data_IF_187505170758
#
_entry.id   IF_187505170758
#
_cell.length_a   1.000
_cell.length_b   1.000
_cell.length_c   1.000
_cell.angle_alpha   90.00
_cell.angle_beta   90.00
_cell.angle_gamma   90.00
#
_symmetry.space_group_name_H-M   'P 1'
#
loop_
_entity.id
_entity.type
_entity.pdbx_description
1 polymer ?
#
# COMPACT_ATOMS: atom_id res chain seq x y z
N UNK A 1 4.32 0.18 6.59
CA UNK A 1 2.59 0.42 5.38
C UNK A 1 2.46 -1.03 4.88
N UNK A 2 1.15 -0.13 5.18
CA UNK A 2 0.67 -1.47 3.96
C UNK A 2 0.65 -1.55 3.04
N UNK A 3 1.14 -2.66 1.60
CA UNK A 3 0.96 -2.58 0.13
C UNK A 3 0.71 -1.69 -0.57
N UNK A 4 -0.70 -1.41 -0.01
CA UNK A 4 -1.66 -0.52 -1.13
C UNK A 4 -1.31 0.98 -0.72
N UNK A 5 -0.70 1.71 0.07
CA UNK A 5 -0.18 2.54 0.40
C UNK A 5 1.16 2.70 0.16
N UNK A 6 1.83 1.75 0.25
CA UNK A 6 2.96 1.90 -0.27
C UNK A 6 3.35 2.23 -2.20
N UNK A 7 2.12 1.44 -2.45
CA UNK A 7 2.15 1.65 -3.83
C UNK A 7 1.57 2.81 -4.34
N UNK A 8 0.83 3.52 -3.54
CA UNK A 8 -0.16 4.54 -3.80
C UNK A 8 1.21 6.19 -3.79
N UNK A 9 1.75 5.61 -2.23
CA UNK A 9 3.17 6.40 -2.20
C UNK A 9 4.14 7.17 -3.35
N UNK A 10 4.70 5.52 -4.20
CA UNK A 10 5.65 5.82 -4.95
C UNK A 10 4.65 6.30 -6.27
N UNK A 11 3.16 5.82 -6.51
CA UNK A 11 2.89 6.66 -7.32
C UNK A 11 2.88 8.00 -7.58
N UNK A 12 2.23 8.79 -6.55
CA UNK A 12 2.08 10.39 -6.04
C UNK A 12 3.11 10.57 -5.73
N UNK A 13 4.55 10.18 -5.49
CA UNK A 13 5.96 11.10 -5.15
C UNK A 13 6.64 10.71 -6.63
N UNK A 14 6.37 9.66 -7.70
CA UNK A 14 6.24 10.33 -8.91
C UNK A 14 6.31 11.59 -9.68
N UNK A 15 4.58 11.22 -9.63
CA UNK A 15 4.25 12.45 -10.18
C UNK A 15 4.37 13.92 -9.21
N UNK A 16 4.67 14.05 -8.17
CA UNK A 16 5.59 15.32 -8.11
C UNK A 16 6.43 15.43 -8.26
N UNK A 17 7.52 14.51 -8.66
CA UNK A 17 8.73 14.59 -9.26
C UNK A 17 8.81 15.50 -10.51
N UNK A 18 7.91 14.51 -11.14
CA UNK A 18 7.32 14.96 -12.92
C UNK A 18 6.90 16.47 -12.74
N UNK A 19 6.05 16.81 -11.75
CA UNK A 19 5.92 18.44 -11.59
C UNK A 19 6.72 19.65 -11.45
N UNK A 20 7.61 19.09 -10.29
CA UNK A 20 8.76 19.64 -10.00
C UNK A 20 9.86 19.84 -11.07
N UNK A 21 9.69 18.74 -12.01
CA UNK A 21 10.73 18.45 -13.31
C UNK A 21 10.15 20.34 -14.12
N UNK A 22 9.01 20.16 -14.09
CA UNK A 22 8.05 21.07 -14.89
C UNK A 22 8.80 22.95 -14.27
N UNK A 23 8.83 22.60 -13.02
CA UNK A 23 9.88 23.85 -12.15
C UNK A 23 11.09 23.76 -12.65
N UNK A 24 12.11 22.80 -12.89
CA UNK A 24 13.76 22.72 -13.28
C UNK A 24 13.70 23.69 -14.70
N UNK A 25 12.98 23.16 -15.38
CA UNK A 25 12.57 23.67 -16.74
C UNK A 25 12.40 25.19 -16.85
N UNK A 26 11.65 26.30 -15.96
CA UNK A 26 10.87 26.79 -15.69
C UNK A 26 12.19 27.93 -15.51
N UNK A 27 12.43 27.48 -14.40
CA UNK A 27 13.81 27.96 -13.69
C UNK A 27 14.72 27.85 -14.28
N UNK A 28 15.90 27.18 -15.25
CA UNK A 28 16.47 26.86 -15.80
C UNK A 28 16.32 28.04 -17.21
N UNK A 29 15.00 27.97 -17.93
CA UNK A 29 14.34 28.89 -18.82
C UNK A 29 14.69 30.40 -18.23
N UNK A 30 14.63 30.69 -17.30
CA UNK A 30 14.40 32.17 -16.43
C UNK A 30 16.23 32.65 -16.31
N UNK A 31 16.94 31.75 -15.91
CA UNK A 31 18.54 32.02 -15.61
C UNK A 31 18.63 32.10 -17.25
N UNK A 32 18.47 31.24 -17.98
CA UNK A 32 18.89 31.39 -19.48
C UNK A 32 18.37 33.00 -20.04
N UNK A 33 17.57 33.03 -20.17
CA UNK A 33 16.59 34.17 -20.08
C UNK A 33 17.97 35.62 -19.38
N UNK A 34 17.64 35.59 -18.00
CA UNK A 34 18.16 37.12 -17.31
C UNK A 34 20.08 37.11 -17.50
N UNK A 35 20.76 35.93 -17.94
CA UNK A 35 21.98 35.99 -18.17
C UNK A 35 22.67 36.46 -19.42
N UNK A 36 21.45 36.49 -20.46
CA UNK A 36 21.79 36.73 -21.65
C UNK A 36 22.75 38.11 -22.01
N UNK A 37 22.27 39.34 -20.73
CA UNK A 37 22.83 40.41 -21.15
C UNK A 37 24.66 40.09 -20.98
N UNK A 38 24.77 39.46 -20.28
CA UNK A 38 26.17 39.13 -19.17
C UNK A 38 27.10 38.08 -20.19
N UNK A 39 26.75 37.00 -21.09
CA UNK A 39 27.91 36.64 -21.73
C UNK A 39 28.07 37.47 -23.42
N UNK A 40 29.40 38.38 -23.18
CA UNK A 40 30.21 39.04 -23.97
C UNK A 40 31.14 37.78 -23.97
N UNK A 41 30.98 37.37 -25.03
CA UNK A 41 32.83 36.76 -26.10
C UNK A 41 32.28 36.00 -26.71
N UNK A 42 31.88 35.15 -27.22
CA UNK A 42 32.08 33.74 -27.96
C UNK A 42 31.10 32.79 -28.18
N UNK A 43 30.63 32.61 -29.85
CA UNK A 43 29.71 31.54 -30.15
C UNK A 43 29.33 30.83 -29.23
N UNK A 44 30.53 29.53 -28.88
CA UNK A 44 30.42 28.50 -28.15
C UNK A 44 29.81 28.62 -26.75
N UNK A 45 30.19 29.74 -25.66
CA UNK A 45 29.85 30.22 -25.02
C UNK A 45 28.17 30.46 -24.51
N UNK A 46 27.94 31.24 -25.78
CA UNK A 46 26.35 31.27 -26.20
C UNK A 46 25.39 30.16 -26.17
N UNK A 47 25.96 29.15 -26.82
CA UNK A 47 25.43 27.43 -27.22
C UNK A 47 25.85 26.29 -25.96
N UNK A 48 26.55 26.67 -25.09
CA UNK A 48 27.39 25.72 -23.99
C UNK A 48 26.50 26.09 -23.17
N UNK A 49 26.34 27.74 -22.55
CA UNK A 49 25.46 28.00 -21.26
C UNK A 49 23.44 27.66 -21.17
N UNK A 50 22.83 27.42 -22.00
CA UNK A 50 22.03 26.96 -21.93
C UNK A 50 21.85 25.44 -21.47
N UNK A 51 22.92 24.87 -22.14
CA UNK A 51 23.57 23.43 -21.42
C UNK A 51 23.88 23.01 -20.20
N UNK A 52 24.44 24.27 -19.60
CA UNK A 52 25.16 24.07 -18.55
C UNK A 52 24.12 24.24 -17.53
N UNK A 53 22.94 25.06 -18.05
CA UNK A 53 21.33 25.30 -16.59
C UNK A 53 21.05 23.94 -17.09
N UNK A 54 20.73 23.71 -18.40
CA UNK A 54 19.67 22.51 -18.43
C UNK A 54 20.68 20.98 -17.54
N UNK A 55 21.81 21.18 -17.53
CA UNK A 55 22.23 19.85 -16.97
C UNK A 55 22.56 20.23 -15.26
N UNK A 56 22.76 21.14 -14.95
CA UNK A 56 23.25 22.11 -13.36
C UNK A 56 21.76 21.54 -13.08
N UNK A 57 20.33 22.19 -13.31
CA UNK A 57 19.18 22.62 -13.17
C UNK A 57 18.15 21.65 -13.50
N UNK A 58 18.41 20.79 -14.14
CA UNK A 58 17.15 19.40 -14.56
C UNK A 58 17.54 18.27 -13.88
N UNK A 59 16.19 18.43 -12.31
CA UNK A 59 16.17 17.04 -11.64
C UNK A 59 16.25 17.73 -10.52
N UNK A 60 16.94 18.94 -10.15
CA UNK A 60 17.26 18.34 -8.42
C UNK A 60 16.13 18.83 -7.45
N UNK A 61 15.15 20.01 -8.49
CA UNK A 61 14.11 20.24 -7.81
C UNK A 61 12.92 19.03 -7.62
N UNK A 62 12.62 18.38 -9.00
CA UNK A 62 11.68 17.48 -9.30
C UNK A 62 12.51 16.19 -8.05
N UNK A 63 13.72 16.19 -7.80
CA UNK A 63 13.74 15.24 -6.58
C UNK A 63 13.31 15.54 -5.16
N UNK A 64 14.11 16.76 -4.78
CA UNK A 64 13.39 17.55 -3.37
C UNK A 64 11.89 17.31 -3.62
N UNK A 65 11.16 17.71 -4.65
CA UNK A 65 9.48 17.55 -4.23
C UNK A 65 9.43 16.30 -4.07
N UNK A 66 9.54 15.04 -4.57
CA UNK A 66 9.53 13.83 -4.43
C UNK A 66 9.58 13.54 -3.04
N UNK A 67 11.07 14.19 -2.66
CA UNK A 67 11.56 13.86 -1.39
C UNK A 67 10.62 14.36 -0.40
N UNK A 68 10.18 15.58 -0.29
CA UNK A 68 9.34 16.29 0.79
C UNK A 68 7.96 15.48 0.79
N UNK A 69 7.32 15.00 -0.48
CA UNK A 69 6.20 14.39 -0.46
C UNK A 69 6.24 12.88 0.21
N UNK A 70 7.73 12.06 -0.15
CA UNK A 70 7.82 10.88 0.75
C UNK A 70 7.55 10.99 2.28
N UNK A 71 8.61 12.09 1.95
CA UNK A 71 8.63 11.94 3.82
C UNK A 71 7.46 12.55 4.17
N UNK A 72 6.16 13.20 3.94
CA UNK A 72 5.36 13.86 4.46
C UNK A 72 3.88 12.94 4.49
N UNK A 73 4.29 12.04 3.49
CA UNK A 73 3.75 10.73 3.75
C UNK A 73 3.26 9.90 4.17
N UNK A 74 4.91 9.67 4.89
CA UNK A 74 5.35 8.96 5.98
C UNK A 74 4.90 9.38 7.06
N UNK A 75 5.12 10.20 7.28
CA UNK A 75 4.26 11.43 8.11
C UNK A 75 3.19 11.28 8.99
N UNK A 76 2.14 11.54 7.73
CA UNK A 76 0.86 11.13 7.96
C UNK A 76 0.45 9.74 7.56
N UNK A 77 0.93 9.12 7.23
CA UNK A 77 0.75 7.33 7.58
C UNK A 77 0.82 7.14 8.78
N UNK A 78 2.23 6.91 9.43
CA UNK A 78 2.11 7.00 10.98
C UNK A 78 1.48 7.56 11.72
N UNK A 79 1.29 9.07 11.65
CA UNK A 79 0.04 9.39 12.47
C UNK A 79 -1.43 8.99 12.49
N UNK A 80 -1.58 8.49 11.47
CA UNK A 80 -2.67 7.82 11.32
C UNK A 80 -2.86 6.17 12.16
N UNK A 81 -2.01 5.13 11.61
CA UNK A 81 -1.57 4.34 12.39
C UNK A 81 -1.23 4.74 14.00
N UNK A 82 -0.25 5.31 14.34
CA UNK A 82 -0.43 5.59 16.02
C UNK A 82 -1.41 5.65 16.70
N UNK A 83 -2.65 6.58 15.72
CA UNK A 83 -3.97 6.87 16.33
C UNK A 83 -4.86 5.26 16.50
N UNK A 84 -4.95 4.79 15.43
CA UNK A 84 -5.26 3.58 15.50
C UNK A 84 -5.04 2.75 16.40
N UNK A 85 -3.82 2.60 16.88
CA UNK A 85 -3.18 1.56 17.93
C UNK A 85 -3.68 2.43 19.29
N UNK A 86 -3.84 3.82 19.29
CA UNK A 86 -4.52 4.39 20.47
C UNK A 86 -6.13 3.95 20.79
N UNK A 87 -6.54 4.21 19.26
CA UNK A 87 -8.15 3.39 18.93
C UNK A 87 -8.23 2.22 19.63
N UNK A 88 -7.45 1.22 19.44
CA UNK A 88 -7.80 -0.06 19.32
C UNK A 88 -7.81 -0.57 20.99
N UNK A 89 -6.77 -0.12 21.48
CA UNK A 89 -6.63 -0.10 23.05
C UNK A 89 -7.75 0.67 23.82
N UNK A 90 -8.40 1.20 23.74
CA UNK A 90 -9.98 1.96 23.83
C UNK A 90 -10.60 1.01 23.76
N UNK A 91 -12.04 0.83 25.25
CA UNK A 91 -12.58 -0.02 25.21
C UNK A 91 -13.97 0.94 24.78
N UNK A 92 -15.11 0.10 23.66
CA UNK A 92 -16.64 0.69 23.96
C UNK A 92 -15.93 2.83 22.90
N UNK A 93 -15.34 2.32 22.27
CA UNK A 93 -15.50 4.09 20.78
C UNK A 93 -16.83 4.10 20.31
N UNK A 94 -17.46 5.05 20.37
CA UNK A 94 -18.93 5.22 19.73
C UNK A 94 -18.70 5.72 18.42
N UNK A 95 -19.40 5.81 16.99
CA UNK A 95 -19.00 5.78 15.77
C UNK A 95 -19.05 7.33 15.97
N UNK A 96 -19.47 8.48 16.58
CA UNK A 96 -19.27 9.01 16.34
C UNK A 96 -18.15 9.81 16.83
N UNK A 97 -17.36 9.30 17.93
CA UNK A 97 -15.80 9.86 18.20
C UNK A 97 -15.00 8.69 17.28
N UNK A 98 -15.11 8.04 16.41
CA UNK A 98 -14.53 7.75 15.23
C UNK A 98 -14.48 8.46 14.13
N UNK A 99 -15.58 8.89 14.10
CA UNK A 99 -15.80 9.73 12.74
C UNK A 99 -15.11 10.81 13.07
N UNK A 100 -15.10 11.30 14.37
CA UNK A 100 -14.10 12.84 14.44
C UNK A 100 -12.96 12.70 14.41
N UNK A 101 -12.13 11.85 14.92
CA UNK A 101 -11.02 11.05 14.56
C UNK A 101 -10.37 11.01 13.53
N UNK A 102 -11.23 10.24 12.78
CA UNK A 102 -11.24 10.02 11.36
C UNK A 102 -10.71 11.57 10.60
N UNK A 103 -11.83 12.05 11.29
CA UNK A 103 -12.17 13.83 9.71
C UNK A 103 -10.87 14.74 10.29
N UNK A 104 -9.99 14.24 11.56
CA UNK A 104 -9.10 15.13 11.90
C UNK A 104 -8.02 14.69 11.55
N UNK A 105 -7.87 13.32 10.87
CA UNK A 105 -6.77 12.90 10.19
C UNK A 105 -6.88 12.72 8.58
N UNK A 106 -7.91 13.40 8.06
CA UNK A 106 -8.15 13.57 6.28
C UNK A 106 -7.24 14.79 6.23
N UNK A 107 -5.98 14.42 4.78
CA UNK A 107 -5.10 14.93 4.83
C UNK A 107 -5.40 15.57 2.52
N UNK A 108 -4.65 16.34 2.34
CA UNK A 108 -4.55 16.19 0.75
C UNK A 108 -4.23 14.39 0.04
N UNK A 109 -3.42 14.07 1.16
CA UNK A 109 -2.48 12.71 0.68
C UNK A 109 -4.09 11.37 0.72
N UNK A 110 -4.73 11.44 1.84
CA UNK A 110 -5.69 10.67 2.81
C UNK A 110 -6.93 11.39 3.01
N UNK A 111 -7.74 10.22 1.96
CA UNK A 111 -9.52 11.08 2.20
C UNK A 111 -10.06 10.33 3.37
N UNK A 112 -11.10 10.51 3.59
CA UNK A 112 -11.76 9.70 4.67
C UNK A 112 -11.82 7.87 4.55
N UNK A 113 -11.97 7.56 3.50
CA UNK A 113 -11.93 6.01 3.33
C UNK A 113 -10.56 5.83 3.64
N UNK A 114 -9.71 6.01 2.65
CA UNK A 114 -8.49 5.54 2.86
C UNK A 114 -7.65 6.00 4.27
N UNK A 115 -8.05 6.95 5.64
CA UNK A 115 -8.01 6.71 6.80
C UNK A 115 -8.53 5.78 7.34
N UNK A 116 -9.74 5.20 7.61
CA UNK A 116 -10.14 4.38 7.92
C UNK A 116 -9.88 3.22 7.15
N UNK A 117 -8.78 2.73 6.05
CA UNK A 117 -8.40 1.55 4.92
C UNK A 117 -7.24 1.50 6.11
N UNK A 118 -6.64 2.77 6.59
CA UNK A 118 -5.02 2.17 7.05
C UNK A 118 -5.65 2.05 8.64
N UNK A 119 -6.76 2.57 9.02
CA UNK A 119 -7.21 2.38 10.93
C UNK A 119 -7.30 0.78 10.31
N UNK A 120 -7.88 0.37 9.96
CA UNK A 120 -8.48 -1.00 9.84
C UNK A 120 -7.65 -2.27 9.41
N UNK A 121 -6.72 -1.86 8.99
CA UNK A 121 -5.32 -2.54 8.22
C UNK A 121 -4.62 -2.55 9.74
N UNK A 122 -4.17 -1.65 10.69
CA UNK A 122 -3.44 -1.50 11.46
C UNK A 122 -4.48 -2.40 12.62
N UNK A 123 -5.29 -2.05 13.01
CA UNK A 123 -6.24 -2.63 13.69
C UNK A 123 -6.36 -5.13 14.00
N UNK A 124 -6.56 -5.19 12.37
CA UNK A 124 -6.46 -6.26 11.80
C UNK A 124 -5.07 -6.50 12.27
N UNK A 125 -3.82 -6.14 11.71
CA UNK A 125 -2.48 -6.70 12.44
C UNK A 125 -2.09 -6.96 14.00
N UNK A 126 -2.98 -6.02 14.54
CA UNK A 126 -3.00 -5.85 15.91
C UNK A 126 -3.73 -6.98 16.64
N UNK A 127 -4.90 -7.54 15.46
CA UNK A 127 -5.65 -8.74 16.41
C UNK A 127 -5.65 -9.50 16.08
N UNK A 128 -4.77 -10.27 14.63
CA UNK A 128 -4.29 -11.01 14.06
C UNK A 128 -3.01 -11.57 15.19
N UNK A 129 -2.74 -11.07 15.68
CA UNK A 129 -1.51 -11.26 17.01
C UNK A 129 -2.36 -12.27 18.42
N UNK A 130 -3.24 -10.90 18.66
CA UNK A 130 -3.89 -11.29 19.61
C UNK A 130 -4.76 -12.99 19.84
N UNK A 131 -5.14 -12.98 18.29
CA UNK A 131 -6.11 -14.06 18.53
C UNK A 131 -5.16 -15.44 18.12
N UNK A 132 -4.10 -15.23 17.21
CA UNK A 132 -3.27 -16.30 17.36
C UNK A 132 -3.06 -16.92 18.64
N UNK A 133 -2.23 -16.00 19.75
CA UNK A 133 -2.28 -16.02 21.20
C UNK A 133 -2.96 -16.76 21.59
N UNK A 134 -4.46 -16.40 21.36
CA UNK A 134 -5.72 -17.12 22.34
C UNK A 134 -5.98 -18.08 21.60
N UNK A 135 -5.44 -18.54 20.34
CA UNK A 135 -6.00 -19.43 18.89
C UNK A 135 -7.81 -19.49 18.82
N UNK A 136 -8.24 -18.46 18.98
CA UNK A 136 -9.40 -18.33 18.63
C UNK A 136 -9.64 -17.34 17.07
N UNK A 137 -10.73 -17.83 16.73
CA UNK A 137 -11.17 -17.02 15.49
C UNK A 137 -12.42 -16.19 15.53
N UNK A 138 -12.29 -15.18 15.04
CA UNK A 138 -13.09 -14.19 15.39
C UNK A 138 -13.78 -13.69 13.98
N UNK A 139 -14.78 -12.98 14.25
CA UNK A 139 -15.61 -12.43 12.86
C UNK A 139 -15.21 -11.16 12.27
N UNK A 140 -14.21 -11.26 11.05
CA UNK A 140 -14.18 -9.86 10.49
C UNK A 140 -15.34 -9.25 9.49
N UNK A 141 -16.06 -8.21 10.14
CA UNK A 141 -17.29 -7.88 9.25
C UNK A 141 -16.20 -6.62 7.96
N UNK A 142 -16.97 -6.89 6.74
CA UNK A 142 -16.24 -6.07 6.02
C UNK A 142 -17.41 -5.97 4.75
N UNK A 143 -17.58 -4.94 4.49
CA UNK A 143 -18.84 -4.74 3.46
C UNK A 143 -18.18 -4.33 2.02
N UNK A 144 -16.56 -4.25 1.89
CA UNK A 144 -16.14 -4.99 0.51
C UNK A 144 -16.56 -6.33 -0.26
N UNK A 145 -16.58 -6.84 0.98
CA UNK A 145 -16.97 -8.47 -0.29
C UNK A 145 -18.07 -8.96 0.63
N UNK A 146 -18.55 -9.54 -1.09
CA UNK A 146 -20.01 -10.04 -1.24
C UNK A 146 -19.69 -11.60 -0.78
N UNK A 147 -20.31 -11.76 -0.01
CA UNK A 147 -20.68 -12.94 1.14
C UNK A 147 -21.84 -14.17 0.64
N UNK A 148 -21.49 -15.41 0.31
CA UNK A 148 -22.29 -16.31 0.44
C UNK A 148 -23.37 -16.86 1.29
N UNK A 149 -24.47 -17.15 1.66
CA UNK A 149 -25.04 -17.60 2.56
C UNK A 149 -24.55 -18.53 3.12
N UNK A 150 -24.36 -18.50 4.60
CA UNK A 150 -23.57 -19.40 5.93
C UNK A 150 -22.22 -19.19 5.55
N UNK A 151 -21.37 -17.86 4.22
CA UNK A 151 -19.79 -17.47 4.35
C UNK A 151 -19.72 -16.31 5.64
N UNK A 152 -18.71 -17.01 6.38
CA UNK A 152 -18.43 -15.91 7.21
C UNK A 152 -16.56 -15.47 6.76
N UNK A 153 -16.35 -14.35 7.03
CA UNK A 153 -15.19 -13.67 7.39
C UNK A 153 -14.08 -14.21 8.83
N UNK A 154 -13.32 -14.62 8.62
CA UNK A 154 -12.32 -14.48 9.71
C UNK A 154 -10.94 -13.81 9.49
N UNK A 155 -10.82 -13.46 8.05
CA UNK A 155 -9.27 -12.56 8.32
C UNK A 155 -9.60 -11.56 7.54
N UNK A 156 -8.67 -10.77 7.07
CA UNK A 156 -8.52 -9.77 6.39
C UNK A 156 -6.90 -8.94 6.33
N UNK A 157 -6.67 -8.62 5.35
CA UNK A 157 -4.67 -7.93 5.01
C UNK A 157 -4.91 -6.86 4.00
N UNK A 158 -3.87 -6.37 3.95
CA UNK A 158 -3.71 -5.85 2.63
C UNK A 158 -2.27 -6.71 2.16
N UNK A 159 -2.26 -7.04 0.79
CA UNK A 159 -1.56 -8.06 -0.01
C UNK A 159 -0.94 -7.64 -1.10
N UNK A 160 0.42 -7.78 -1.60
CA UNK A 160 0.58 -8.12 -3.43
C UNK A 160 0.03 -9.03 -3.33
N UNK A 161 -0.84 -9.35 -4.95
CA UNK A 161 -1.03 -10.47 -5.04
C UNK A 161 -0.01 -11.07 -6.54
N UNK A 162 0.22 -12.24 -6.27
CA UNK A 162 1.26 -12.95 -7.27
C UNK A 162 0.58 -14.24 -7.88
N UNK A 163 1.70 -14.78 -9.33
CA UNK A 163 1.01 -15.78 -9.39
C UNK A 163 2.44 -16.69 -9.96
N UNK A 164 2.46 -18.10 -9.96
CA UNK A 164 3.81 -18.62 -10.52
C UNK A 164 4.66 -19.53 -9.27
N UNK A 165 5.65 -19.65 -9.02
CA UNK A 165 6.70 -20.27 -7.67
C UNK A 165 7.26 -19.07 -7.24
N UNK A 166 7.58 -19.00 -6.51
CA UNK A 166 8.41 -18.04 -5.19
C UNK A 166 9.44 -17.34 -6.01
N UNK A 167 9.97 -18.47 -6.89
CA UNK A 167 11.47 -17.74 -7.25
C UNK A 167 10.64 -17.19 -8.62
N UNK A 168 9.93 -17.79 -9.36
CA UNK A 168 9.68 -17.28 -10.65
C UNK A 168 7.47 -17.02 -10.58
N UNK A 169 7.64 -15.81 -10.25
CA UNK A 169 6.40 -15.24 -9.45
C UNK A 169 6.38 -14.46 -10.96
N UNK A 170 4.75 -13.83 -11.24
CA UNK A 170 4.33 -12.26 -12.10
C UNK A 170 3.09 -11.48 -10.82
N UNK A 171 3.43 -10.53 -10.23
CA UNK A 171 2.89 -9.65 -9.74
C UNK A 171 1.26 -9.42 -10.53
N UNK A 172 0.51 -9.44 -10.04
CA UNK A 172 -0.92 -9.59 -10.96
C UNK A 172 -1.89 -7.90 -10.11
N UNK A 173 -1.67 -7.96 -9.05
CA UNK A 173 -2.06 -6.58 -8.26
C UNK A 173 -1.65 -6.68 -6.84
N UNK A 174 -2.38 -5.52 -6.03
CA UNK A 174 -2.43 -4.97 -4.40
C UNK A 174 -3.65 -4.74 -4.31
N UNK A 175 -3.94 -5.30 -3.09
CA UNK A 175 -5.20 -5.07 -2.62
C UNK A 175 -5.73 -5.85 -1.47
N UNK A 176 -6.94 -6.32 -1.28
CA UNK A 176 -7.71 -6.91 0.13
C UNK A 176 -7.50 -7.96 0.08
N UNK A 177 -6.86 -9.09 1.01
CA UNK A 177 -6.86 -10.20 0.76
C UNK A 177 -7.84 -10.69 2.29
N UNK A 178 -8.54 -11.75 1.93
CA UNK A 178 -9.29 -11.96 3.18
C UNK A 178 -9.22 -14.09 3.18
N UNK A 179 -9.72 -14.33 4.11
CA UNK A 179 -9.97 -16.11 4.08
C UNK A 179 -11.57 -16.13 4.73
N UNK A 180 -12.43 -16.74 4.12
CA UNK A 180 -13.54 -16.96 4.66
C UNK A 180 -13.79 -18.14 5.27
N UNK A 181 -14.58 -19.21 5.91
CA UNK A 181 -14.56 -20.63 6.45
C UNK A 181 -15.23 -21.34 4.77
N UNK A 182 -15.13 -20.65 3.44
CA UNK A 182 -15.54 -21.22 2.35
C UNK A 182 -14.16 -20.75 1.29
N UNK A 183 -13.67 -20.25 1.17
CA UNK A 183 -12.57 -19.81 0.02
C UNK A 183 -11.75 -18.86 0.79
N UNK A 184 -10.21 -18.84 0.09
CA UNK A 184 -9.60 -17.67 0.01
C UNK A 184 -10.35 -16.21 -1.00
N UNK A 185 -10.15 -14.75 -0.66
CA UNK A 185 -10.95 -13.87 -1.72
C UNK A 185 -9.87 -12.84 -2.33
N UNK A 186 -9.52 -12.52 -2.91
CA UNK A 186 -8.50 -11.48 -3.03
C UNK A 186 -9.58 -10.03 -3.63
N UNK A 187 -9.45 -8.66 -3.78
CA UNK A 187 -9.63 -7.99 -4.19
C UNK A 187 -8.86 -6.70 -4.18
N UNK A 188 -8.54 -6.50 -5.56
CA UNK A 188 -7.35 -5.71 -6.10
C UNK A 188 -8.16 -4.60 -6.84
N UNK A 189 -7.11 -3.67 -7.09
CA UNK A 189 -7.31 -2.05 -7.35
C UNK A 189 -8.08 -2.79 -9.21
N UNK A 190 -7.46 -3.84 -10.01
CA UNK A 190 -7.75 -4.06 -11.44
C UNK A 190 -8.36 -5.50 -11.53
N UNK A 191 -7.83 -6.14 -10.52
CA UNK A 191 -8.42 -7.81 -10.62
C UNK A 191 -9.01 -8.22 -9.36
N UNK A 192 -10.33 -9.03 -9.36
CA UNK A 192 -10.44 -9.55 -7.65
C UNK A 192 -10.72 -11.43 -8.53
N UNK A 193 -10.32 -12.36 -7.11
CA UNK A 193 -9.95 -13.26 -7.26
C UNK A 193 -10.51 -14.16 -6.19
N UNK A 194 -10.66 -15.55 -6.44
CA UNK A 194 -11.42 -16.47 -5.48
C UNK A 194 -11.08 -17.99 -5.61
N UNK A 195 -10.29 -18.37 -4.54
CA UNK A 195 -9.75 -19.80 -4.91
C UNK A 195 -10.86 -20.29 -3.31
N UNK A 196 -12.07 -21.52 -3.77
CA UNK A 196 -12.35 -22.41 -2.99
C UNK A 196 -11.46 -23.34 -2.04
N UNK A 197 -11.53 -23.29 -0.68
CA UNK A 197 -10.99 -24.17 -0.05
C UNK A 197 -10.75 -25.69 -0.27
N UNK A 198 -11.93 -26.07 -1.04
CA UNK A 198 -11.96 -27.52 -1.55
C UNK A 198 -10.74 -27.97 -2.81
N UNK A 199 -10.77 -26.74 -3.56
CA UNK A 199 -9.49 -26.90 -4.84
C UNK A 199 -7.96 -26.82 -4.62
N UNK A 200 -7.68 -26.50 -3.32
CA UNK A 200 -6.90 -26.55 -2.64
C UNK A 200 -6.07 -27.65 -2.04
N UNK A 201 -4.81 -27.99 -2.93
CA UNK A 201 -3.97 -29.33 -2.61
C UNK A 201 -2.81 -29.29 -1.37
N UNK A 202 -2.10 -28.01 -1.56
CA UNK A 202 -1.60 -27.67 -0.39
C UNK A 202 -1.73 -26.23 0.20
N UNK A 203 -0.93 -25.83 1.47
CA UNK A 203 -1.18 -24.37 1.48
C UNK A 203 0.03 -24.31 2.61
N UNK A 204 1.07 -23.30 2.03
CA UNK A 204 2.77 -23.03 3.01
C UNK A 204 2.73 -21.70 3.00
N UNK A 205 3.24 -21.62 4.21
CA UNK A 205 3.73 -20.06 4.63
C UNK A 205 5.72 -20.06 4.35
N UNK A 206 6.16 -18.82 3.19
CA UNK A 206 7.46 -18.67 3.39
C UNK A 206 7.56 -17.60 4.53
N UNK A 207 8.80 -16.54 4.22
CA UNK A 207 9.03 -15.53 5.41
C UNK A 207 8.34 -14.37 5.42
N UNK A 208 7.61 -14.36 4.70
CA UNK A 208 6.51 -12.81 3.88
C UNK A 208 5.66 -13.03 3.10
N UNK A 209 4.93 -14.76 2.76
CA UNK A 209 3.87 -14.80 2.00
C UNK A 209 3.24 -16.38 2.06
N UNK A 210 2.29 -16.08 1.79
CA UNK A 210 1.32 -17.23 1.81
C UNK A 210 1.14 -17.88 -0.23
N UNK A 211 1.54 -19.45 -0.18
CA UNK A 211 1.32 -20.02 -1.16
C UNK A 211 0.38 -20.76 -1.26
N UNK A 212 -0.70 -20.75 -2.18
CA UNK A 212 -1.65 -21.98 -2.37
C UNK A 212 -1.49 -22.32 -3.21
N UNK A 213 -1.22 -23.75 -3.58
CA UNK A 213 -1.11 -24.60 -4.57
C UNK A 213 -2.61 -25.40 -4.99
N UNK A 214 -2.72 -25.35 -5.85
CA UNK A 214 -4.44 -25.53 -6.14
C UNK A 214 -4.36 -26.70 -7.44
N UNK A 215 -5.41 -27.30 -7.37
CA UNK A 215 -5.53 -28.47 -8.17
C UNK A 215 -5.43 -28.43 -9.86
N UNK A 216 -5.36 -27.01 -10.27
CA UNK A 216 -5.07 -26.14 -11.94
C UNK A 216 -5.00 -25.25 -11.41
N UNK A 217 -4.27 -24.89 -12.83
CA UNK A 217 -3.68 -23.56 -12.93
C UNK A 217 -2.50 -23.07 -12.11
N UNK A 218 -2.28 -21.84 -12.39
CA UNK A 218 -0.35 -21.25 -11.39
C UNK A 218 -1.20 -21.25 -10.34
N UNK A 219 -0.19 -21.59 -9.58
CA UNK A 219 -0.55 -21.48 -7.65
C UNK A 219 -0.68 -19.80 -7.31
N UNK A 220 -1.00 -19.73 -6.68
CA UNK A 220 -1.61 -18.14 -6.16
C UNK A 220 -0.14 -17.62 -4.72
N UNK A 221 0.35 -16.54 -4.84
CA UNK A 221 1.54 -16.22 -3.82
C UNK A 221 0.45 -14.85 -3.56
N UNK A 222 0.57 -14.23 -2.29
CA UNK A 222 0.60 -13.32 -1.07
C UNK A 222 1.47 -13.16 -0.22
N UNK A 223 1.83 -11.79 -0.67
CA UNK A 223 2.54 -10.82 0.28
C UNK A 223 2.17 -10.35 1.14
N UNK A 224 2.03 -11.07 2.19
CA UNK A 224 2.01 -10.70 3.72
C UNK A 224 3.17 -10.30 4.23
N UNK A 225 4.02 -9.29 5.02
CA UNK A 225 5.14 -9.03 5.35
C UNK A 225 4.90 -9.03 6.93
N UNK A 226 3.50 -9.15 7.70
CA UNK A 226 3.88 -9.31 9.14
C UNK A 226 3.65 -11.05 9.42
N UNK A 227 4.63 -11.40 10.03
CA UNK A 227 4.94 -13.03 10.08
C UNK A 227 3.56 -13.37 11.17
N UNK A 228 3.33 -12.52 12.36
CA UNK A 228 1.77 -12.80 13.04
C UNK A 228 0.59 -12.85 12.41
N UNK A 229 0.36 -12.34 11.07
CA UNK A 229 -0.68 -11.94 10.48
C UNK A 229 -0.31 -13.60 9.28
N UNK A 230 0.70 -13.97 8.75
CA UNK A 230 0.71 -14.97 8.13
C UNK A 230 0.55 -16.43 8.72
N UNK A 231 0.99 -16.35 10.47
CA UNK A 231 1.22 -17.38 11.12
C UNK A 231 -0.24 -17.52 11.40
N UNK A 232 -1.22 -16.22 11.67
CA UNK A 232 -2.48 -16.18 11.89
C UNK A 232 -3.23 -16.97 11.26
N UNK A 233 -2.94 -16.44 9.41
CA UNK A 233 -3.39 -17.42 8.30
C UNK A 233 -3.53 -18.73 8.28
N UNK A 234 -2.19 -19.14 8.70
CA UNK A 234 -2.12 -20.99 9.04
C UNK A 234 -2.85 -21.43 9.79
N UNK A 235 -2.63 -20.61 10.59
CA UNK A 235 -3.81 -21.31 11.67
C UNK A 235 -5.37 -21.08 11.82
N UNK A 236 -5.80 -20.11 11.17
CA UNK A 236 -7.21 -20.48 10.41
C UNK A 236 -7.39 -21.34 9.74
N UNK A 237 -6.68 -21.09 8.49
CA UNK A 237 -6.78 -22.47 7.27
C UNK A 237 -7.24 -23.88 7.93
N UNK A 238 -5.76 -24.19 8.77
CA UNK A 238 -6.04 -25.63 9.77
C UNK A 238 -6.62 -25.85 10.33
N UNK A 239 -7.53 -24.44 10.83
CA UNK A 239 -9.08 -25.10 11.72
C UNK A 239 -10.33 -25.20 10.64
N UNK A 240 -9.97 -24.55 9.20
CA UNK A 240 -11.40 -24.69 8.47
C UNK A 240 -11.43 -25.59 7.52
N UNK A 241 -10.06 -26.25 7.44
CA UNK A 241 -9.93 -27.62 6.36
C UNK A 241 -9.89 -28.83 7.63
#
# INVERSE_FOLDING_TARGET
MSPIFENKKIILGNAQKESGKIFDVTIGILFALLSTPLVTTTLLSLLLFPLGIFVGFYGPIGRSFKDSFLNNFDQTYNSISLEAAKMSKKKDLTSKEVDKRVNELVTESFDYEEVLDVIGFVEDTLNHKAYLKKKVKYLVPDTKVTLKAGEILYFRTHTIWAQGSPDNNVVKDIGYFYLSNKRFIFIGEYNSHSITLSRIVNFEIGNNYALICKTAGKNEIFEINKLESLSYLKFLYEKLT
#
